data_IF_265810243433
#
_entry.id   IF_265810243433
#
_cell.length_a   1.000
_cell.length_b   1.000
_cell.length_c   1.000
_cell.angle_alpha   90.00
_cell.angle_beta   90.00
_cell.angle_gamma   90.00
#
_symmetry.space_group_name_H-M   'P 1'
#
loop_
_entity.id
_entity.type
_entity.pdbx_description
1 polymer ?
#
# COMPACT_ATOMS: atom_id res chain seq x y z
N UNK A 1 4.39 -17.54 22.22
CA UNK A 1 3.98 -16.30 23.35
C UNK A 1 5.65 -15.64 23.45
N UNK A 2 5.44 -14.17 23.09
CA UNK A 2 6.38 -13.24 23.33
C UNK A 2 6.56 -12.54 24.90
N UNK A 3 5.80 -13.12 25.41
CA UNK A 3 5.86 -13.07 27.21
C UNK A 3 7.33 -13.18 27.72
N UNK A 4 7.92 -12.25 28.55
CA UNK A 4 9.34 -12.72 29.31
C UNK A 4 10.34 -13.43 28.21
N UNK A 5 10.32 -12.81 26.65
CA UNK A 5 11.55 -12.48 26.25
C UNK A 5 12.38 -11.29 25.88
N UNK A 6 13.43 -10.99 25.66
CA UNK A 6 13.83 -9.63 25.01
C UNK A 6 13.84 -10.01 23.66
N UNK A 7 12.82 -8.82 23.20
CA UNK A 7 13.11 -8.71 22.10
C UNK A 7 13.15 -7.61 21.35
N UNK A 8 13.61 -7.90 19.82
CA UNK A 8 14.23 -6.28 19.09
C UNK A 8 13.83 -6.22 18.11
N UNK A 9 13.24 -5.00 17.67
CA UNK A 9 12.78 -4.57 16.58
C UNK A 9 14.07 -4.30 15.69
N UNK A 10 14.20 -4.86 14.17
CA UNK A 10 15.06 -4.32 13.13
C UNK A 10 13.99 -3.93 12.14
N UNK A 11 14.57 -2.97 11.76
CA UNK A 11 13.56 -1.74 10.63
C UNK A 11 14.78 -1.46 9.37
N UNK A 12 14.22 -0.75 8.67
CA UNK A 12 15.05 0.13 7.58
C UNK A 12 14.71 1.35 7.74
N UNK A 13 13.62 2.00 8.22
CA UNK A 13 13.50 3.06 8.87
C UNK A 13 13.90 3.69 10.03
N UNK A 14 14.94 4.43 9.41
CA UNK A 14 16.16 5.21 10.61
C UNK A 14 15.10 6.29 11.63
N UNK A 15 14.06 6.82 11.67
CA UNK A 15 13.00 7.91 12.01
C UNK A 15 12.36 6.86 13.24
N UNK A 16 12.78 5.71 12.95
CA UNK A 16 11.68 4.90 14.43
C UNK A 16 12.41 4.36 14.99
N UNK A 17 14.07 4.01 15.13
CA UNK A 17 15.30 3.90 16.23
C UNK A 17 15.36 4.82 17.34
N UNK A 18 15.05 6.46 17.02
CA UNK A 18 14.73 6.52 17.90
C UNK A 18 13.31 7.22 18.54
N UNK A 19 12.07 6.43 17.93
CA UNK A 19 10.95 6.30 18.12
C UNK A 19 10.47 6.63 20.01
N UNK A 20 11.19 6.32 20.69
CA UNK A 20 11.15 6.26 22.46
C UNK A 20 12.01 6.83 23.29
N UNK A 21 13.15 7.87 22.37
CA UNK A 21 14.15 8.72 22.73
C UNK A 21 13.74 10.15 22.56
N UNK A 22 13.18 10.33 21.43
CA UNK A 22 12.90 11.81 20.72
C UNK A 22 11.62 12.90 21.26
N UNK A 23 11.37 13.53 21.42
CA UNK A 23 10.30 14.63 21.56
C UNK A 23 9.12 14.32 20.91
N UNK A 24 7.85 14.03 21.63
CA UNK A 24 6.72 13.74 20.70
C UNK A 24 5.65 14.29 20.28
N UNK A 25 6.17 16.22 20.23
CA UNK A 25 5.82 17.65 20.21
C UNK A 25 4.78 17.53 18.85
N UNK A 26 5.28 16.62 17.55
CA UNK A 26 4.56 16.53 16.64
C UNK A 26 3.94 15.29 16.23
N UNK A 27 3.58 14.55 17.15
CA UNK A 27 3.17 13.04 16.89
C UNK A 27 1.64 12.98 16.83
N UNK A 28 1.05 12.66 16.00
CA UNK A 28 -0.22 12.29 15.81
C UNK A 28 -0.64 11.49 16.69
N UNK A 29 -1.68 11.87 17.47
CA UNK A 29 -2.52 10.79 18.24
C UNK A 29 -2.53 9.43 17.90
N UNK A 30 -2.40 8.99 16.88
CA UNK A 30 -2.27 7.88 15.90
C UNK A 30 -1.38 7.26 15.98
N UNK A 31 -0.07 7.90 16.05
CA UNK A 31 1.54 7.48 15.74
C UNK A 31 1.85 7.42 17.56
N UNK A 32 1.25 8.06 18.33
CA UNK A 32 1.31 7.73 19.92
C UNK A 32 0.18 6.31 20.38
N UNK A 33 -0.72 5.97 19.71
CA UNK A 33 -1.20 4.41 20.31
C UNK A 33 -0.60 3.72 19.51
N UNK A 34 0.37 4.09 18.52
CA UNK A 34 0.68 2.90 17.71
C UNK A 34 2.19 2.81 18.98
N UNK A 35 3.15 3.45 19.57
CA UNK A 35 4.34 3.60 19.92
C UNK A 35 3.65 3.18 21.60
N UNK A 36 2.97 3.46 21.78
CA UNK A 36 2.17 2.55 22.73
C UNK A 36 1.99 0.96 23.24
N UNK A 37 1.29 0.79 21.92
CA UNK A 37 1.46 -1.00 21.98
C UNK A 37 2.52 -1.31 21.45
N UNK A 38 3.66 -0.87 20.67
CA UNK A 38 4.70 -1.27 20.71
C UNK A 38 5.48 -1.76 21.64
N UNK A 39 5.08 -0.64 22.93
CA UNK A 39 5.96 -0.78 23.91
C UNK A 39 5.69 -1.66 25.14
N UNK A 40 4.51 -2.27 24.78
CA UNK A 40 4.23 -3.23 25.81
C UNK A 40 5.10 -4.94 25.08
N UNK A 41 5.80 -4.86 24.02
CA UNK A 41 6.20 -5.83 23.90
C UNK A 41 7.93 -5.23 24.29
N UNK A 42 8.23 -4.12 23.61
CA UNK A 42 9.65 -3.61 23.19
C UNK A 42 9.67 -2.22 22.86
N UNK A 43 10.98 -1.83 23.61
CA UNK A 43 11.34 -0.16 23.29
C UNK A 43 12.81 -0.65 22.23
N UNK A 44 13.37 -1.44 22.27
CA UNK A 44 14.53 -2.01 21.67
C UNK A 44 14.22 -2.14 19.79
N UNK A 45 14.34 -0.79 19.39
CA UNK A 45 14.38 -0.83 17.99
C UNK A 45 15.81 -0.82 17.58
N UNK A 46 16.44 -1.19 16.27
CA UNK A 46 17.28 -1.50 15.77
C UNK A 46 17.44 -0.65 14.56
N UNK A 47 18.64 -0.34 13.68
CA UNK A 47 18.42 0.08 12.25
C UNK A 47 19.21 -1.39 11.79
N UNK A 48 18.32 -1.72 10.28
CA UNK A 48 19.52 -2.62 9.10
C UNK A 48 18.64 -2.16 7.80
N UNK A 49 20.01 -2.06 7.26
CA UNK A 49 19.74 -2.07 5.83
C UNK A 49 18.68 -2.14 4.96
N UNK A 50 18.36 -1.56 4.42
CA UNK A 50 16.87 -2.06 3.52
C UNK A 50 17.30 -3.13 2.92
N UNK A 51 18.58 -3.57 1.69
CA UNK A 51 19.25 -4.40 1.36
C UNK A 51 19.14 -5.74 2.24
N UNK A 52 19.33 -5.83 3.06
CA UNK A 52 19.42 -6.87 4.29
C UNK A 52 18.32 -7.21 4.98
N UNK A 53 17.37 -6.53 4.84
CA UNK A 53 16.01 -6.61 5.04
C UNK A 53 15.02 -6.68 4.04
N UNK A 54 15.68 -7.86 3.52
CA UNK A 54 14.76 -8.39 2.07
C UNK A 54 13.86 -9.63 2.37
N UNK A 55 13.87 -9.65 3.31
CA UNK A 55 12.65 -10.93 3.64
C UNK A 55 11.23 -9.64 4.29
N UNK A 56 11.47 -8.57 5.00
CA UNK A 56 10.11 -8.19 5.51
C UNK A 56 9.35 -7.15 4.19
N UNK A 57 10.82 -6.59 3.50
CA UNK A 57 10.98 -5.67 2.46
C UNK A 57 9.69 -6.39 0.84
N UNK A 58 10.06 -7.68 0.81
CA UNK A 58 9.13 -8.76 0.34
C UNK A 58 7.93 -8.90 0.17
N UNK A 59 7.68 -9.53 1.91
CA UNK A 59 6.25 -9.27 2.53
C UNK A 59 5.44 -8.22 2.58
N UNK A 60 6.22 -7.14 2.74
CA UNK A 60 5.53 -5.79 2.64
C UNK A 60 4.84 -5.83 0.92
N UNK A 61 5.46 -6.07 -0.12
CA UNK A 61 5.59 -5.61 -1.16
C UNK A 61 4.26 -7.01 -1.67
N UNK A 62 4.06 -8.29 -0.99
CA UNK A 62 3.50 -9.30 -1.60
C UNK A 62 2.05 -8.90 -0.74
N UNK A 63 2.32 -7.85 0.24
CA UNK A 63 0.87 -7.37 0.81
C UNK A 63 0.12 -6.49 0.10
N UNK A 64 1.38 -5.62 -0.26
CA UNK A 64 0.45 -4.37 -1.63
C UNK A 64 -0.12 -4.73 -2.81
N UNK A 65 0.83 -5.80 -3.39
CA UNK A 65 0.21 -6.90 -4.24
C UNK A 65 -1.29 -7.41 -3.78
N UNK A 66 -1.56 -7.62 -2.57
CA UNK A 66 -2.89 -8.34 -2.19
C UNK A 66 -3.86 -7.47 -1.94
N UNK A 67 -3.26 -6.02 -1.88
CA UNK A 67 -4.18 -4.51 -2.09
C UNK A 67 -4.79 -5.06 -3.70
N UNK A 68 -3.89 -4.88 -4.39
CA UNK A 68 -4.14 -5.11 -5.61
C UNK A 68 -4.51 -6.10 -6.17
N UNK A 69 -5.06 -7.21 -5.30
CA UNK A 69 -6.03 -7.94 -5.47
C UNK A 69 -7.26 -7.83 -5.14
N UNK A 70 -7.73 -6.66 -6.38
CA UNK A 70 -9.19 -6.91 -6.55
C UNK A 70 -8.81 -8.25 -7.39
N UNK A 71 -9.04 -9.18 -6.43
CA UNK A 71 -9.53 -11.05 -6.96
C UNK A 71 -10.28 -10.94 -8.35
N UNK A 72 -10.93 -10.15 -8.75
CA UNK A 72 -11.50 -10.37 -9.95
C UNK A 72 -11.33 -8.79 -10.69
N UNK A 73 -10.30 -9.33 -11.09
CA UNK A 73 -9.85 -7.98 -12.52
C UNK A 73 -10.20 -7.97 -13.57
N UNK A 74 -10.95 -9.58 -13.83
CA UNK A 74 -12.35 -9.51 -14.72
C UNK A 74 -13.17 -9.20 -14.52
N UNK A 75 -13.65 -9.51 -13.37
CA UNK A 75 -15.14 -8.91 -13.41
C UNK A 75 -15.09 -7.03 -13.33
N UNK A 76 -13.93 -6.35 -12.69
CA UNK A 76 -13.46 -5.04 -12.79
C UNK A 76 -13.52 -4.53 -14.46
N UNK A 77 -12.84 -5.53 -15.22
CA UNK A 77 -12.73 -5.05 -16.54
C UNK A 77 -14.38 -5.18 -17.44
N UNK A 78 -14.83 -5.65 -17.18
CA UNK A 78 -16.39 -5.82 -17.42
C UNK A 78 -17.11 -4.62 -16.67
N UNK A 79 -16.76 -4.33 -15.31
CA UNK A 79 -17.58 -3.32 -14.94
C UNK A 79 -17.24 -1.87 -15.20
N UNK A 80 -15.74 -1.65 -15.69
CA UNK A 80 -15.20 -0.65 -16.51
C UNK A 80 -15.98 -0.10 -17.98
N UNK A 81 -15.74 -1.29 -18.59
CA UNK A 81 -17.13 -0.89 -19.66
C UNK A 81 -18.31 -0.15 -19.68
N UNK A 82 -18.75 -0.25 -18.53
CA UNK A 82 -20.36 0.19 -18.35
C UNK A 82 -20.47 0.86 -17.27
N UNK A 83 -19.08 1.31 -16.70
CA UNK A 83 -19.21 2.94 -16.12
C UNK A 83 -18.75 4.21 -16.58
N UNK A 84 -20.00 4.89 -16.32
CA UNK A 84 -20.13 6.12 -16.86
C UNK A 84 -18.63 7.22 -16.23
N UNK A 85 -18.59 6.87 -15.06
CA UNK A 85 -17.16 7.74 -14.94
C UNK A 85 -15.86 7.67 -15.35
N UNK A 86 -15.93 6.42 -16.15
CA UNK A 86 -14.41 6.32 -16.87
C UNK A 86 -15.00 6.76 -17.93
N UNK A 87 -15.96 7.13 -18.88
CA UNK A 87 -16.01 7.57 -19.49
C UNK A 87 -16.02 9.39 -19.78
N UNK A 88 -16.43 9.61 -18.84
CA UNK A 88 -16.12 10.94 -18.85
C UNK A 88 -14.88 11.00 -18.07
N UNK A 89 -14.12 10.60 -17.74
CA UNK A 89 -12.38 11.03 -17.56
C UNK A 89 -11.36 10.79 -19.06
N UNK A 90 -12.33 9.74 -19.81
CA UNK A 90 -11.19 10.02 -20.99
C UNK A 90 -11.61 11.04 -21.67
N UNK A 91 -12.58 11.61 -21.95
CA UNK A 91 -12.76 12.57 -22.47
C UNK A 91 -12.48 14.35 -22.21
N UNK A 92 -12.44 14.54 -20.64
CA UNK A 92 -11.97 15.18 -20.20
C UNK A 92 -10.98 15.72 -19.76
N UNK A 93 -10.13 16.87 -20.16
CA UNK A 93 -8.95 17.52 -19.66
C UNK A 93 -8.42 17.31 -18.67
N UNK A 94 -8.65 15.65 -17.67
CA UNK A 94 -8.04 16.04 -16.25
C UNK A 94 -6.39 15.51 -16.28
N UNK A 95 -5.63 15.70 -16.22
CA UNK A 95 -4.09 15.10 -15.48
C UNK A 95 -4.05 13.78 -15.22
N UNK A 96 -5.09 12.68 -15.79
CA UNK A 96 -5.41 11.29 -16.06
C UNK A 96 -4.62 11.34 -17.19
N UNK A 97 -3.75 10.38 -17.19
CA UNK A 97 -3.32 9.28 -18.50
C UNK A 97 -4.15 7.86 -18.47
N UNK A 98 -5.03 7.40 -18.77
CA UNK A 98 -6.31 6.08 -18.80
C UNK A 98 -5.92 5.61 -20.20
N UNK A 99 -4.42 4.25 -19.96
CA UNK A 99 -4.77 3.54 -21.18
C UNK A 99 -5.28 2.01 -21.27
N UNK A 100 -5.57 1.54 -22.19
CA UNK A 100 -5.69 -0.15 -21.99
C UNK A 100 -5.06 -0.89 -21.81
N UNK A 101 -4.87 -2.25 -20.50
CA UNK A 101 -3.83 -3.06 -20.37
C UNK A 101 -4.46 -4.26 -20.43
N UNK A 102 -3.83 -5.25 -21.55
CA UNK A 102 -4.59 -6.43 -21.88
C UNK A 102 -4.05 -7.54 -20.03
N UNK A 103 -4.48 -8.31 -19.38
CA UNK A 103 -4.03 -9.45 -19.27
C UNK A 103 -4.37 -10.79 -19.32
N UNK A 104 -3.26 -11.63 -19.19
CA UNK A 104 -3.03 -12.92 -19.58
C UNK A 104 -4.86 -13.92 -18.95
N UNK A 105 -5.68 -13.06 -18.16
CA UNK A 105 -6.67 -13.44 -17.30
C UNK A 105 -8.31 -12.60 -17.82
N UNK A 106 -8.13 -11.65 -18.15
CA UNK A 106 -9.34 -11.43 -19.74
C UNK A 106 -9.52 -11.22 -20.91
N UNK A 107 -10.35 -11.41 -21.59
CA UNK A 107 -10.90 -10.69 -22.71
C UNK A 107 -11.28 -9.63 -22.92
N UNK A 108 -11.10 -8.70 -22.01
CA UNK A 108 -11.45 -6.78 -21.75
C UNK A 108 -10.36 -6.21 -21.57
N UNK A 109 -9.75 -5.54 -22.19
CA UNK A 109 -8.79 -4.15 -21.70
C UNK A 109 -9.37 -3.71 -20.13
N UNK A 110 -8.31 -4.02 -19.57
CA UNK A 110 -8.69 -3.02 -17.74
C UNK A 110 -7.85 -1.56 -18.24
N UNK A 111 -8.48 -0.93 -17.96
CA UNK A 111 -8.23 0.95 -17.89
C UNK A 111 -7.74 1.21 -16.37
N UNK A 112 -6.41 1.46 -16.80
CA UNK A 112 -5.17 2.10 -15.26
C UNK A 112 -4.40 3.57 -16.53
N UNK A 113 -4.39 4.03 -15.01
CA UNK A 113 -4.00 5.44 -15.09
C UNK A 113 -2.15 5.07 -15.06
N UNK A 114 -1.50 5.99 -15.50
CA UNK A 114 -0.22 5.75 -15.75
C UNK A 114 0.66 7.14 -15.83
N UNK A 115 -0.36 8.40 -14.96
CA UNK A 115 0.32 9.59 -15.12
C UNK A 115 1.28 9.92 -13.85
N UNK A 116 1.38 9.17 -13.07
CA UNK A 116 2.23 9.05 -12.09
C UNK A 116 3.21 8.02 -12.36
N UNK A 117 3.64 7.60 -12.78
CA UNK A 117 4.85 6.68 -13.33
C UNK A 117 5.02 5.03 -12.75
N UNK A 118 3.33 5.12 -11.92
CA UNK A 118 3.01 3.71 -11.49
C UNK A 118 1.75 3.12 -11.89
N UNK A 119 1.78 2.30 -12.45
CA UNK A 119 0.27 1.78 -13.18
C UNK A 119 -0.68 1.61 -12.33
N UNK A 120 -2.01 2.20 -12.31
CA UNK A 120 -3.26 1.85 -11.01
C UNK A 120 -4.41 1.69 -11.71
N UNK A 121 -5.15 0.41 -11.77
CA UNK A 121 -6.24 0.16 -12.47
C UNK A 121 -7.24 1.32 -11.83
N UNK A 122 -8.28 1.86 -13.15
CA UNK A 122 -9.00 2.84 -12.42
C UNK A 122 -10.41 1.89 -11.72
N UNK A 123 -10.54 2.11 -10.31
CA UNK A 123 -11.69 1.16 -9.51
C UNK A 123 -12.96 1.89 -10.26
N UNK A 124 -13.47 1.02 -10.33
CA UNK A 124 -15.39 1.71 -10.14
C UNK A 124 -15.94 1.37 -8.96
N UNK A 125 -17.18 2.31 -9.00
CA UNK A 125 -18.10 2.35 -7.56
C UNK A 125 -18.22 1.02 -6.85
N UNK A 126 -18.72 -0.08 -7.88
CA UNK A 126 -19.23 -1.46 -7.61
C UNK A 126 -18.01 -1.99 -6.26
N UNK A 127 -16.76 -1.55 -6.86
CA UNK A 127 -15.29 -1.87 -6.45
C UNK A 127 -14.60 -1.22 -5.40
N UNK A 128 -15.01 -0.47 -5.57
CA UNK A 128 -14.64 0.86 -3.76
C UNK A 128 -15.12 0.11 -2.27
N UNK A 129 -14.60 -0.13 -1.46
CA UNK A 129 -14.87 -0.67 -0.26
C UNK A 129 -14.94 0.44 0.47
#
# INVERSE_FOLDING_TARGET
MLESREVVIYTDHKPLVFAFTRKHDNSTPRQIRYLELISQFTTGIRYIAGRDNVVAHTFSRILQINFLNLNDFSGLAEDQFSDHELQSLMGSGTGLELRPMYFASSEKPLYCDVSTGTVRPFVTKSFRR
#
